data_IF_480565447646
#
_entry.id   IF_480565447646
#
_cell.length_a   1.000
_cell.length_b   1.000
_cell.length_c   1.000
_cell.angle_alpha   90.00
_cell.angle_beta   90.00
_cell.angle_gamma   90.00
#
_symmetry.space_group_name_H-M   'P 1'
#
loop_
_entity.id
_entity.type
_entity.pdbx_description
1 polymer ?
#
# COMPACT_ATOMS: atom_id res chain seq x y z
N UNK A 1 7.79 7.71 -17.19
CA UNK A 1 9.27 7.13 -17.13
C UNK A 1 9.88 7.19 -15.57
N UNK A 2 10.52 5.84 -15.83
CA UNK A 2 10.82 5.42 -14.88
C UNK A 2 12.67 5.20 -14.96
N UNK A 3 13.45 5.77 -13.29
CA UNK A 3 15.16 5.60 -13.49
C UNK A 3 15.26 5.41 -11.93
N UNK A 4 16.45 4.97 -12.18
CA UNK A 4 17.42 5.27 -10.93
C UNK A 4 18.09 6.57 -11.08
N UNK A 5 18.63 7.25 -11.60
CA UNK A 5 19.32 8.44 -11.75
C UNK A 5 17.61 9.28 -11.22
N UNK A 6 18.17 10.06 -9.91
CA UNK A 6 16.90 11.09 -9.42
C UNK A 6 16.85 12.13 -9.97
N UNK A 7 18.29 12.44 -10.25
CA UNK A 7 18.85 13.85 -10.49
C UNK A 7 18.08 14.11 -12.18
N UNK A 8 18.64 12.83 -13.37
CA UNK A 8 17.21 12.92 -14.42
C UNK A 8 16.06 12.90 -14.18
N UNK A 9 15.45 12.41 -13.36
CA UNK A 9 14.03 12.40 -13.07
C UNK A 9 13.45 13.54 -12.58
N UNK A 10 14.05 14.41 -11.72
CA UNK A 10 14.06 15.97 -11.39
C UNK A 10 14.26 16.85 -12.61
N UNK A 11 15.10 16.80 -13.59
CA UNK A 11 15.40 17.82 -14.52
C UNK A 11 14.57 17.34 -16.07
N UNK A 12 14.09 15.93 -15.79
CA UNK A 12 12.65 15.95 -16.63
C UNK A 12 11.20 16.25 -15.82
N UNK A 13 11.20 16.14 -15.01
CA UNK A 13 9.99 16.58 -14.47
C UNK A 13 9.87 18.49 -15.00
N UNK A 14 11.13 18.94 -14.98
CA UNK A 14 11.03 20.75 -14.77
C UNK A 14 10.33 20.83 -16.80
N UNK A 15 11.15 19.88 -17.74
CA UNK A 15 10.58 19.95 -19.22
C UNK A 15 8.91 19.32 -19.37
N UNK A 16 8.82 18.12 -18.44
CA UNK A 16 7.68 17.28 -18.88
C UNK A 16 6.72 16.92 -17.92
N UNK A 17 6.60 18.04 -17.05
CA UNK A 17 5.98 18.43 -15.79
C UNK A 17 4.35 17.63 -15.44
N UNK A 18 3.52 17.32 -16.74
CA UNK A 18 2.48 16.04 -17.06
C UNK A 18 2.56 14.71 -16.73
N UNK A 19 3.96 14.74 -17.25
CA UNK A 19 4.33 12.86 -17.39
C UNK A 19 4.36 12.24 -15.89
N UNK A 20 3.66 11.04 -16.08
CA UNK A 20 3.95 10.44 -14.73
C UNK A 20 5.35 9.62 -14.31
N UNK A 21 5.81 10.13 -13.45
CA UNK A 21 7.50 9.34 -12.97
C UNK A 21 7.44 8.29 -11.80
N UNK A 22 8.22 7.59 -12.20
CA UNK A 22 8.43 6.55 -11.19
C UNK A 22 9.69 6.36 -10.53
N UNK A 23 10.32 6.92 -9.20
CA UNK A 23 11.35 6.65 -9.38
C UNK A 23 12.19 5.40 -8.68
N UNK A 24 13.01 5.08 -8.96
CA UNK A 24 13.55 3.56 -9.21
C UNK A 24 14.58 3.96 -8.11
N UNK A 25 14.63 2.81 -6.75
CA UNK A 25 15.72 2.82 -5.81
C UNK A 25 15.55 1.33 -5.26
N UNK A 26 16.94 1.41 -4.64
CA UNK A 26 17.64 2.73 -4.14
C UNK A 26 18.64 3.51 -5.10
N UNK A 27 18.24 4.64 -5.20
CA UNK A 27 18.83 5.36 -6.32
C UNK A 27 20.18 5.39 -6.83
N UNK A 28 20.75 5.63 -8.03
CA UNK A 28 21.92 5.91 -8.66
C UNK A 28 22.78 7.00 -8.10
N UNK A 29 21.50 8.30 -8.05
CA UNK A 29 21.79 9.94 -7.90
C UNK A 29 20.91 10.11 -7.26
N UNK A 30 20.43 10.69 -6.02
CA UNK A 30 19.83 11.51 -5.86
C UNK A 30 19.33 12.58 -6.28
N UNK A 31 18.33 13.23 -6.23
CA UNK A 31 17.65 14.64 -6.86
C UNK A 31 18.56 16.12 -7.41
N UNK A 32 19.67 15.77 -5.79
CA UNK A 32 20.89 17.09 -6.06
C UNK A 32 22.23 16.97 -7.09
N UNK A 33 21.89 15.18 -7.49
CA UNK A 33 23.20 14.92 -8.30
C UNK A 33 24.18 13.71 -6.93
N UNK A 34 24.15 14.16 -5.82
CA UNK A 34 24.99 13.29 -5.65
C UNK A 34 24.75 11.75 -5.43
N UNK A 35 25.68 11.02 -4.84
CA UNK A 35 26.07 9.97 -4.53
C UNK A 35 25.56 9.26 -3.43
N UNK A 36 24.36 8.63 -3.16
CA UNK A 36 23.72 8.01 -2.25
C UNK A 36 24.94 6.90 -1.52
N UNK A 37 25.20 7.01 0.04
CA UNK A 37 25.88 6.20 0.95
C UNK A 37 25.27 4.64 1.18
N UNK A 38 25.41 3.48 0.50
CA UNK A 38 24.88 2.41 0.13
C UNK A 38 23.55 2.98 0.23
N UNK A 39 22.63 1.02 -0.62
CA UNK A 39 21.51 0.75 -0.47
C UNK A 39 21.09 0.67 1.25
N UNK A 40 19.98 1.34 1.46
CA UNK A 40 19.18 0.83 2.94
C UNK A 40 17.28 0.25 2.37
N UNK A 41 16.96 -0.52 3.14
CA UNK A 41 15.15 -0.55 2.72
C UNK A 41 14.73 0.85 2.78
N UNK A 42 13.48 0.75 2.28
CA UNK A 42 12.88 2.11 2.08
C UNK A 42 12.66 2.63 3.74
N UNK A 43 12.47 4.01 3.52
CA UNK A 43 12.40 4.44 4.81
C UNK A 43 11.66 6.10 4.55
N UNK A 44 11.17 6.72 5.44
CA UNK A 44 10.93 8.21 5.60
C UNK A 44 12.24 9.47 4.72
N UNK A 45 13.60 8.73 4.96
CA UNK A 45 14.03 9.89 4.85
C UNK A 45 14.40 9.38 2.78
N UNK A 46 14.56 8.10 2.84
CA UNK A 46 14.12 8.21 1.00
C UNK A 46 13.01 8.79 0.37
N UNK A 47 11.83 9.08 1.03
CA UNK A 47 10.70 9.48 0.83
C UNK A 47 10.66 11.20 0.82
N UNK A 48 11.44 11.68 1.86
CA UNK A 48 12.07 12.95 1.55
C UNK A 48 12.51 13.55 0.27
N UNK A 49 13.81 12.66 0.15
CA UNK A 49 14.34 13.05 -0.94
C UNK A 49 13.87 12.59 -2.37
N UNK A 50 12.79 11.54 -2.33
CA UNK A 50 11.67 11.33 -3.62
C UNK A 50 11.37 12.49 -4.05
N UNK A 51 10.47 13.02 -2.81
CA UNK A 51 9.92 14.35 -2.96
C UNK A 51 10.45 15.38 -4.36
N UNK A 52 12.13 15.58 -4.10
CA UNK A 52 12.55 16.58 -5.53
C UNK A 52 12.29 16.52 -6.36
N UNK A 53 12.29 14.55 -6.78
CA UNK A 53 12.10 14.48 -8.61
C UNK A 53 10.80 14.47 -9.06
N UNK A 54 9.48 14.81 -8.46
CA UNK A 54 8.36 15.08 -8.59
C UNK A 54 7.66 13.90 -8.88
N UNK A 55 8.25 12.86 -8.50
CA UNK A 55 7.88 11.29 -8.94
C UNK A 55 6.56 10.92 -8.42
N UNK A 56 5.46 10.37 -8.61
CA UNK A 56 4.33 9.57 -8.23
C UNK A 56 4.12 8.50 -7.85
N UNK A 57 5.25 7.76 -8.08
CA UNK A 57 5.09 6.05 -8.03
C UNK A 57 6.88 6.26 -7.37
N UNK A 58 6.61 5.73 -6.18
CA UNK A 58 7.90 5.11 -5.32
C UNK A 58 8.24 3.72 -6.03
N UNK A 59 9.33 2.83 -6.86
CA UNK A 59 9.43 1.73 -7.05
C UNK A 59 10.78 0.97 -6.90
N UNK A 60 10.79 0.22 -5.90
CA UNK A 60 11.63 -0.28 -4.76
C UNK A 60 11.94 -1.42 -4.84
N UNK A 61 13.30 -1.70 -4.32
CA UNK A 61 13.46 -3.56 -4.33
C UNK A 61 12.64 -4.12 -2.97
N UNK A 62 12.50 -5.44 -3.38
CA UNK A 62 11.58 -6.14 -2.26
C UNK A 62 12.13 -5.55 -0.47
N UNK A 63 13.24 -4.86 -0.23
CA UNK A 63 13.57 -3.94 0.89
C UNK A 63 12.52 -2.65 1.57
N UNK A 64 11.24 -3.53 1.48
CA UNK A 64 10.33 -2.48 1.67
C UNK A 64 9.33 -2.78 3.15
N UNK A 65 8.35 -2.07 3.87
CA UNK A 65 7.84 -2.53 5.39
C UNK A 65 6.52 -1.94 5.28
N UNK A 66 5.56 -2.45 5.83
CA UNK A 66 4.18 -1.91 6.25
C UNK A 66 4.65 -0.42 6.33
N UNK A 67 4.83 0.18 6.98
CA UNK A 67 5.19 1.83 7.93
C UNK A 67 5.89 2.69 6.92
N UNK A 68 6.73 1.69 5.59
CA UNK A 68 7.51 2.71 4.99
C UNK A 68 6.12 2.90 3.77
N UNK A 69 5.55 1.45 3.15
CA UNK A 69 4.38 2.03 2.41
C UNK A 69 3.12 2.79 2.65
N UNK A 70 2.84 2.78 3.83
CA UNK A 70 1.88 3.79 4.82
C UNK A 70 2.00 5.01 4.79
N UNK A 71 3.51 5.54 4.97
CA UNK A 71 4.02 6.46 4.80
C UNK A 71 4.03 7.04 3.49
N UNK A 72 4.45 6.06 2.73
CA UNK A 72 4.45 6.47 0.90
C UNK A 72 3.02 6.65 0.42
N UNK A 73 1.84 5.93 0.79
CA UNK A 73 0.44 6.08 0.77
C UNK A 73 0.18 7.56 1.55
N UNK A 74 0.36 8.02 2.43
CA UNK A 74 0.23 9.75 3.02
C UNK A 74 0.28 10.85 2.26
N UNK A 75 1.60 10.15 1.39
CA UNK A 75 2.38 11.21 0.81
C UNK A 75 1.80 11.11 -0.56
N UNK A 76 0.58 10.36 -0.31
CA UNK A 76 -0.23 10.73 -2.34
C UNK A 76 0.91 9.75 -3.50
N UNK A 77 1.57 8.84 -2.78
CA UNK A 77 2.35 8.40 -3.77
C UNK A 77 1.68 7.04 -3.99
N UNK A 78 2.32 5.83 -4.77
CA UNK A 78 2.01 4.76 -4.69
C UNK A 78 3.15 4.18 -4.76
N UNK A 79 3.04 2.79 -4.33
CA UNK A 79 4.39 1.90 -4.48
C UNK A 79 4.67 0.42 -4.85
N UNK A 80 5.46 0.64 -6.07
CA UNK A 80 5.88 -0.99 -6.79
C UNK A 80 7.28 -0.98 -6.30
N UNK A 81 7.01 -2.84 -6.28
CA UNK A 81 8.56 -3.43 -5.93
C UNK A 81 8.70 -4.83 -7.21
N UNK A 82 9.91 -4.64 -7.29
CA UNK A 82 10.60 -5.04 -8.45
C UNK A 82 12.46 -6.19 -7.67
N UNK A 83 12.69 -7.09 -8.40
CA UNK A 83 11.53 -7.86 -9.52
C UNK A 83 10.79 -8.97 -8.59
N UNK A 84 9.97 -9.90 -8.41
CA UNK A 84 9.29 -10.19 -7.74
C UNK A 84 8.79 -11.55 -8.44
N UNK A 85 9.19 -12.67 -8.20
CA UNK A 85 8.86 -14.03 -9.23
C UNK A 85 8.57 -14.80 -8.37
N UNK A 86 8.63 -14.77 -6.85
CA UNK A 86 8.10 -15.87 -6.01
C UNK A 86 6.82 -15.74 -5.30
N UNK A 87 6.07 -16.97 -5.50
CA UNK A 87 4.30 -16.56 -5.36
C UNK A 87 4.03 -15.39 -4.32
N UNK A 88 4.52 -16.36 -2.83
CA UNK A 88 4.48 -16.25 -1.94
C UNK A 88 5.47 -14.90 -1.15
N UNK A 89 5.76 -14.75 -1.85
CA UNK A 89 6.43 -13.23 -1.79
C UNK A 89 5.81 -11.91 -1.84
N UNK A 90 5.30 -12.51 -3.50
CA UNK A 90 4.13 -11.90 -4.12
C UNK A 90 2.66 -11.27 -3.43
N UNK A 91 2.47 -12.23 -2.40
CA UNK A 91 1.13 -12.39 -1.90
C UNK A 91 1.41 -11.50 -0.95
N UNK A 92 2.80 -11.71 0.01
CA UNK A 92 3.20 -10.68 1.40
C UNK A 92 3.33 -9.56 0.86
N UNK A 93 3.73 -9.06 -0.12
CA UNK A 93 3.87 -7.92 -0.58
C UNK A 93 2.77 -7.05 -0.60
N UNK A 94 2.03 -8.02 -1.54
CA UNK A 94 0.15 -7.36 -2.15
C UNK A 94 -0.78 -7.17 -0.26
N UNK A 95 -0.14 -8.08 0.49
CA UNK A 95 -0.78 -7.99 1.90
C UNK A 95 -0.05 -6.83 2.72
N UNK A 96 1.28 -6.55 2.47
CA UNK A 96 2.11 -5.30 3.07
C UNK A 96 1.27 -3.91 2.46
N UNK A 97 0.47 -4.02 1.22
CA UNK A 97 -0.13 -3.04 0.68
C UNK A 97 0.59 -2.12 -0.74
N UNK A 98 1.20 -2.76 -1.02
CA UNK A 98 1.81 -2.60 -2.36
C UNK A 98 1.12 -2.49 -3.72
N UNK A 99 1.06 -1.09 -4.19
CA UNK A 99 0.23 -1.00 -5.32
C UNK A 99 0.58 -2.03 -6.67
N UNK A 100 1.72 -2.34 -6.87
CA UNK A 100 2.54 -3.02 -8.26
C UNK A 100 3.41 -3.64 -8.09
N UNK A 101 3.64 -4.68 -8.71
CA UNK A 101 4.34 -5.60 -8.85
C UNK A 101 5.36 -5.77 -9.98
N UNK A 102 6.67 -5.51 -10.14
CA UNK A 102 7.32 -5.70 -11.29
C UNK A 102 7.94 -7.38 -11.30
N UNK A 103 7.81 -8.14 -12.33
CA UNK A 103 7.96 -9.81 -12.26
C UNK A 103 8.23 -9.79 -13.83
N UNK A 104 9.22 -11.09 -13.75
CA UNK A 104 9.42 -11.83 -15.32
C UNK A 104 8.60 -12.57 -15.44
N UNK A 105 7.95 -13.13 -14.20
CA UNK A 105 6.69 -14.24 -14.67
C UNK A 105 5.22 -13.61 -14.48
N UNK A 106 4.90 -12.61 -15.65
CA UNK A 106 3.24 -12.52 -14.96
C UNK A 106 2.17 -13.53 -15.22
N UNK A 107 2.46 -14.80 -15.71
CA UNK A 107 1.46 -15.74 -15.46
C UNK A 107 1.37 -16.45 -13.66
N UNK A 108 2.09 -16.47 -12.82
CA UNK A 108 2.77 -16.39 -12.02
C UNK A 108 1.50 -15.12 -11.17
N UNK A 109 2.11 -14.01 -11.32
CA UNK A 109 0.98 -13.11 -10.35
C UNK A 109 -0.13 -12.92 -10.97
N UNK A 110 -0.41 -13.24 -12.15
CA UNK A 110 -2.02 -13.51 -12.03
C UNK A 110 -2.73 -14.79 -11.56
N UNK A 111 -1.58 -15.85 -11.11
CA UNK A 111 -2.41 -17.08 -10.57
C UNK A 111 -2.87 -16.61 -8.94
N UNK A 112 -1.76 -15.29 -8.26
CA UNK A 112 -1.89 -15.07 -7.27
C UNK A 112 -2.40 -14.20 -7.00
N UNK A 113 -2.85 -13.19 -7.65
CA UNK A 113 -4.34 -12.31 -7.30
C UNK A 113 -5.76 -13.12 -7.62
N UNK A 114 -5.81 -14.21 -8.70
CA UNK A 114 -7.07 -15.08 -8.83
C UNK A 114 -7.26 -15.55 -7.47
N UNK A 115 -6.36 -16.41 -6.96
CA UNK A 115 -6.32 -16.79 -5.14
C UNK A 115 -6.22 -16.04 -4.45
N UNK A 116 -6.08 -15.00 -4.45
CA UNK A 116 -6.67 -14.00 -3.20
C UNK A 116 -7.36 -13.27 -3.63
N UNK A 117 -8.45 -13.22 -4.64
CA UNK A 117 -10.14 -12.41 -4.77
C UNK A 117 -11.03 -13.96 -3.95
N UNK A 118 -10.63 -14.92 -4.41
CA UNK A 118 -11.44 -16.20 -3.98
C UNK A 118 -11.15 -16.07 -2.27
N UNK A 119 -10.07 -16.10 -2.21
CA UNK A 119 -10.08 -15.93 -0.08
C UNK A 119 -10.97 -14.70 0.57
N UNK A 120 -10.85 -13.66 -0.52
CA UNK A 120 -11.42 -12.64 0.06
C UNK A 120 -13.02 -12.53 -0.05
N UNK A 121 -13.64 -13.20 -0.81
CA UNK A 121 -15.39 -13.56 -1.24
C UNK A 121 -15.59 -14.40 -0.59
N UNK A 122 -15.05 -15.08 0.21
CA UNK A 122 -15.58 -16.20 1.30
C UNK A 122 -15.71 -16.27 2.41
N UNK A 123 -15.18 -14.95 3.01
CA UNK A 123 -15.19 -14.42 4.06
C UNK A 123 -16.52 -13.27 4.83
N UNK A 124 -17.21 -12.93 3.72
CA UNK A 124 -18.56 -12.37 3.81
C UNK A 124 -19.39 -13.27 4.81
N UNK A 125 -19.21 -13.18 5.91
CA UNK A 125 -20.47 -13.98 6.99
C UNK A 125 -21.81 -12.97 6.64
N UNK A 126 -22.55 -13.80 6.43
CA UNK A 126 -24.06 -13.03 5.87
C UNK A 126 -24.89 -13.28 7.23
N UNK A 127 -24.57 -12.06 8.11
CA UNK A 127 -25.22 -12.14 9.45
C UNK A 127 -26.75 -11.99 8.92
N UNK A 128 -27.58 -12.57 9.46
CA UNK A 128 -29.25 -12.00 9.21
C UNK A 128 -29.56 -11.30 10.75
N UNK A 129 -29.82 -10.39 10.66
CA UNK A 129 -30.47 -8.86 10.90
C UNK A 129 -32.07 -9.30 10.96
N UNK A 130 -32.63 -9.43 12.56
CA UNK A 130 -34.47 -9.21 12.15
C UNK A 130 -34.78 -9.99 13.30
N UNK A 131 -34.60 -10.30 14.80
CA UNK A 131 -35.61 -10.24 15.63
C UNK A 131 -35.50 -9.29 16.74
N UNK A 132 -35.92 -7.89 17.10
CA UNK A 132 -36.07 -7.28 17.88
C UNK A 132 -37.56 -7.39 18.66
N UNK A 133 -38.21 -7.96 19.62
CA UNK A 133 -38.97 -7.84 20.24
C UNK A 133 -39.06 -7.34 22.01
N UNK A 134 -39.32 -5.50 21.85
CA UNK A 134 -39.46 -5.09 22.84
C UNK A 134 -39.75 -5.94 24.58
N UNK A 135 -38.53 -5.22 25.29
CA UNK A 135 -39.20 -5.12 26.75
C UNK A 135 -39.92 -3.70 26.75
N UNK A 136 -41.44 -4.04 27.02
CA UNK A 136 -41.65 -2.88 27.75
C UNK A 136 -43.19 -3.30 28.65
N UNK A 137 -42.71 -3.12 29.95
CA UNK A 137 -43.64 -2.36 30.40
C UNK A 137 -43.62 -3.20 32.37
N UNK A 138 -42.56 -2.22 32.60
CA UNK A 138 -42.72 -1.91 34.42
C UNK A 138 -44.16 -0.86 34.48
N UNK A 139 -45.15 -1.31 35.40
CA UNK A 139 -45.53 -0.23 36.56
C UNK A 139 -47.10 -1.04 36.72
N UNK A 140 -47.13 -1.59 37.62
CA UNK A 140 -48.33 -1.60 38.65
C UNK A 140 -48.06 -1.65 40.46
N UNK A 141 -47.61 -0.59 40.91
CA UNK A 141 -47.88 -0.16 42.23
C UNK A 141 -48.40 -1.19 43.06
N UNK A 142 -47.60 -1.02 44.61
CA UNK A 142 -47.94 -1.60 46.01
C UNK A 142 -49.62 -1.10 46.49
N UNK A 143 -50.08 -2.11 47.34
CA UNK A 143 -51.23 -1.74 48.09
C UNK A 143 -51.75 -3.11 48.62
N UNK A 144 -51.18 -3.58 50.01
CA UNK A 144 -51.65 -3.55 51.50
C UNK A 144 -53.05 -4.27 51.39
N UNK A 145 -53.96 -5.19 51.88
CA UNK A 145 -54.63 -5.67 52.59
C UNK A 145 -55.60 -7.10 52.65
N UNK A 146 -55.02 -8.06 53.86
CA UNK A 146 -55.95 -8.31 54.65
C UNK A 146 -56.85 -8.68 54.72
N UNK A 147 -56.80 -10.24 54.81
CA UNK A 147 -58.08 -11.09 55.56
C UNK A 147 -57.49 -13.05 55.73
#
# INVERSE_FOLDING_TARGET
VQSFDWQYLREFNKREPMQILGALGPPSHIASGAEPKRPKPLDVTWLDLLAETGAKIVVWSREVSRESVAEAHRRGLKVWVYTIDEPGLAEAMLDMGVDGIITNNTSLIWRVLALRCSKTSGAVSITPEGQSLSDDASRRTARKKLR
#
